data_IF_680105818857
#
_entry.id   IF_680105818857
#
_cell.length_a   1.000
_cell.length_b   1.000
_cell.length_c   1.000
_cell.angle_alpha   90.00
_cell.angle_beta   90.00
_cell.angle_gamma   90.00
#
_symmetry.space_group_name_H-M   'P 1'
#
loop_
_entity.id
_entity.type
_entity.pdbx_description
1 polymer ?
#
# COMPACT_ATOMS: atom_id res chain seq x y z
N UNK A 1 25.27 36.82 92.11
CA UNK A 1 24.59 36.64 90.89
C UNK A 1 23.31 36.83 90.79
N UNK A 2 23.07 37.77 90.00
CA UNK A 2 21.39 38.50 90.09
C UNK A 2 20.45 37.15 89.59
N UNK A 3 19.09 36.87 89.94
CA UNK A 3 18.40 35.58 89.48
C UNK A 3 17.57 36.14 87.91
N UNK A 4 17.75 37.71 87.75
CA UNK A 4 17.90 37.61 86.50
C UNK A 4 18.62 37.89 85.43
N UNK A 5 19.92 37.69 85.86
CA UNK A 5 20.76 37.36 84.86
C UNK A 5 20.87 36.13 84.52
N UNK A 6 20.28 34.96 85.23
CA UNK A 6 20.17 33.82 85.43
C UNK A 6 18.95 33.01 84.36
N UNK A 7 18.24 33.64 84.30
CA UNK A 7 16.85 33.94 83.76
C UNK A 7 16.73 34.78 81.95
N UNK A 8 17.70 35.14 81.89
CA UNK A 8 18.50 35.76 81.07
C UNK A 8 19.36 34.83 80.05
N UNK A 9 19.95 34.09 80.56
CA UNK A 9 20.75 32.87 79.75
C UNK A 9 20.23 31.73 80.01
N UNK A 10 19.41 31.29 80.60
CA UNK A 10 18.44 30.51 80.33
C UNK A 10 17.39 30.28 78.98
N UNK A 11 17.23 31.63 79.02
CA UNK A 11 15.85 32.17 77.95
C UNK A 11 16.83 31.97 76.42
N UNK A 12 18.13 32.61 76.54
CA UNK A 12 18.63 32.64 75.20
C UNK A 12 19.28 31.45 74.96
N UNK A 13 19.79 29.80 75.75
CA UNK A 13 20.19 28.98 75.75
C UNK A 13 18.91 27.98 75.37
N UNK A 14 17.94 28.54 75.62
CA UNK A 14 16.50 27.80 74.95
C UNK A 14 16.20 28.46 73.87
N UNK A 15 16.38 29.56 73.72
CA UNK A 15 15.71 30.08 71.77
C UNK A 15 17.04 29.45 70.90
N UNK A 16 18.24 29.59 71.45
CA UNK A 16 19.17 28.85 70.45
C UNK A 16 18.82 27.26 70.63
N UNK A 17 18.59 26.88 71.48
CA UNK A 17 18.36 25.12 71.12
C UNK A 17 17.20 24.89 70.20
N UNK A 18 16.01 25.63 70.35
CA UNK A 18 15.34 25.99 70.08
C UNK A 18 15.30 25.90 68.26
N UNK A 19 15.88 26.80 67.87
CA UNK A 19 16.28 27.11 66.98
C UNK A 19 17.39 26.76 65.94
N UNK A 20 18.17 25.44 66.45
CA UNK A 20 19.35 24.40 66.01
C UNK A 20 17.70 23.46 65.79
N UNK A 21 17.11 23.07 66.86
CA UNK A 21 16.31 22.03 66.36
C UNK A 21 15.29 22.12 65.44
N UNK A 22 14.99 23.51 64.82
CA UNK A 22 13.83 23.57 64.08
C UNK A 22 14.18 23.90 62.74
N UNK A 23 15.41 24.49 62.03
CA UNK A 23 16.58 23.84 61.80
C UNK A 23 16.68 22.76 61.12
N UNK A 24 16.94 21.99 61.76
CA UNK A 24 17.09 20.67 61.78
C UNK A 24 16.00 20.15 60.80
N UNK A 25 14.68 20.00 61.65
CA UNK A 25 13.60 19.56 60.97
C UNK A 25 13.17 20.05 59.88
N UNK A 26 13.74 21.93 59.48
CA UNK A 26 13.32 22.18 58.36
C UNK A 26 14.58 21.29 57.09
N UNK A 27 15.39 21.00 57.61
CA UNK A 27 16.47 20.44 56.18
C UNK A 27 15.96 19.06 56.18
N UNK A 28 14.93 18.37 57.03
CA UNK A 28 15.23 17.37 57.08
C UNK A 28 13.40 17.39 55.71
N UNK A 29 12.89 18.31 56.49
CA UNK A 29 12.01 18.27 55.47
C UNK A 29 12.28 18.71 53.58
N UNK A 30 13.03 19.65 54.00
CA UNK A 30 13.39 20.18 52.22
C UNK A 30 14.10 18.79 51.55
N UNK A 31 15.03 18.09 52.26
CA UNK A 31 15.73 17.18 51.69
C UNK A 31 14.20 15.95 51.49
N UNK A 32 13.66 15.81 52.11
CA UNK A 32 12.25 14.78 51.47
C UNK A 32 11.61 15.68 50.52
N UNK A 33 11.08 16.45 50.56
CA UNK A 33 10.96 17.33 49.32
C UNK A 33 11.37 17.27 48.08
N UNK A 34 12.44 18.08 48.00
CA UNK A 34 13.64 17.86 46.93
C UNK A 34 13.57 16.53 46.25
N UNK A 35 13.61 15.27 47.38
CA UNK A 35 13.66 13.98 46.62
C UNK A 35 12.34 13.51 46.35
N UNK A 36 11.04 13.96 46.70
CA UNK A 36 10.11 13.67 46.18
C UNK A 36 9.78 14.62 44.47
N UNK A 37 10.38 15.97 44.18
CA UNK A 37 10.24 16.40 42.99
C UNK A 37 10.98 15.54 42.34
N UNK A 38 12.72 14.88 42.21
CA UNK A 38 13.55 14.06 41.82
C UNK A 38 12.72 13.01 41.60
N UNK A 39 12.09 12.52 42.27
CA UNK A 39 11.14 11.18 41.86
C UNK A 39 10.16 10.85 41.20
N UNK A 40 9.41 12.27 40.86
CA UNK A 40 8.09 12.82 39.79
C UNK A 40 9.08 13.54 38.64
N UNK A 41 10.19 14.38 38.55
CA UNK A 41 10.88 14.16 37.65
C UNK A 41 11.29 13.24 36.74
N UNK A 42 11.86 12.26 37.51
CA UNK A 42 12.26 10.72 36.83
C UNK A 42 10.98 9.95 36.23
N UNK A 43 9.53 9.87 36.77
CA UNK A 43 8.90 9.46 36.53
C UNK A 43 7.97 10.25 35.38
N UNK A 44 8.00 11.84 35.47
CA UNK A 44 7.58 12.20 34.28
C UNK A 44 8.71 12.07 33.11
N UNK A 45 9.93 12.55 32.86
CA UNK A 45 10.62 11.87 31.58
C UNK A 45 10.53 10.18 31.44
N UNK A 46 10.29 9.33 32.14
CA UNK A 46 10.24 8.19 32.06
C UNK A 46 8.89 7.85 31.35
N UNK A 47 7.54 8.90 31.35
CA UNK A 47 6.55 8.75 30.75
C UNK A 47 6.50 9.91 28.96
N UNK A 48 7.50 10.48 29.36
CA UNK A 48 7.65 11.54 27.94
C UNK A 48 8.66 10.04 27.25
N UNK A 49 9.34 9.59 27.86
CA UNK A 49 10.42 9.10 26.88
C UNK A 49 9.34 7.44 26.15
N UNK A 50 8.45 6.71 27.47
CA UNK A 50 7.88 5.92 26.64
C UNK A 50 6.42 6.45 25.95
N UNK A 51 5.93 8.04 26.00
CA UNK A 51 5.36 8.64 24.77
C UNK A 51 5.99 8.73 23.47
N UNK A 52 7.27 9.21 23.31
CA UNK A 52 7.52 9.29 22.15
C UNK A 52 8.06 7.73 21.45
N UNK A 53 8.67 7.09 22.67
CA UNK A 53 8.86 5.31 21.66
C UNK A 53 7.56 5.12 20.95
N UNK A 54 6.36 5.33 21.81
CA UNK A 54 4.90 4.79 21.29
C UNK A 54 4.94 5.81 20.48
N UNK A 55 4.79 6.71 20.14
CA UNK A 55 4.76 7.82 18.94
C UNK A 55 5.45 7.72 17.88
N UNK A 56 6.95 7.04 17.90
CA UNK A 56 7.55 6.55 16.89
C UNK A 56 7.60 4.97 16.86
N UNK A 57 6.64 4.22 17.58
CA UNK A 57 6.21 2.89 17.18
C UNK A 57 5.13 3.32 16.15
N UNK A 58 4.08 4.19 16.46
CA UNK A 58 2.81 4.15 15.68
C UNK A 58 2.93 4.70 14.26
N UNK A 59 3.78 5.97 14.38
CA UNK A 59 4.66 6.49 12.83
C UNK A 59 5.49 4.98 11.90
N UNK A 60 5.73 4.20 12.75
CA UNK A 60 6.58 3.15 12.07
C UNK A 60 5.66 2.23 11.40
N UNK A 61 4.60 2.03 12.77
CA UNK A 61 3.69 1.34 12.02
C UNK A 61 2.89 1.91 10.78
N UNK A 62 2.55 3.22 11.03
CA UNK A 62 1.64 3.83 9.81
C UNK A 62 2.31 4.00 8.98
N UNK A 63 3.86 3.55 8.71
CA UNK A 63 4.52 4.00 7.30
C UNK A 63 4.53 1.99 6.95
N UNK A 64 4.42 1.39 7.81
CA UNK A 64 4.43 -0.17 6.96
C UNK A 64 3.16 -0.41 6.71
N UNK A 65 1.96 -0.01 7.27
CA UNK A 65 1.14 0.19 6.60
C UNK A 65 0.27 1.10 5.88
N UNK A 66 0.80 2.15 5.42
CA UNK A 66 0.72 2.82 4.36
C UNK A 66 1.82 2.92 3.27
N UNK A 67 1.44 2.52 2.26
CA UNK A 67 2.37 3.20 0.86
C UNK A 67 2.53 4.18 1.10
N UNK A 68 3.62 4.64 1.34
CA UNK A 68 4.75 5.79 0.60
C UNK A 68 3.33 6.36 -0.59
N UNK A 69 2.58 6.96 -0.37
CA UNK A 69 2.01 8.14 -1.28
C UNK A 69 2.95 8.70 -2.26
N UNK A 70 3.49 8.84 -3.29
CA UNK A 70 4.19 9.01 -4.13
C UNK A 70 2.85 9.96 -4.82
N UNK A 71 3.37 11.27 -5.03
CA UNK A 71 1.74 12.19 -5.86
C UNK A 71 1.15 12.01 -7.03
N UNK A 72 1.04 10.52 -7.15
CA UNK A 72 1.20 9.56 -8.50
C UNK A 72 -0.53 8.42 -7.92
N UNK A 73 -1.28 9.14 -8.52
CA UNK A 73 -2.22 8.51 -8.74
C UNK A 73 -2.44 6.96 -8.77
N UNK A 74 -2.91 6.41 -7.75
CA UNK A 74 -2.54 4.79 -7.35
C UNK A 74 -3.11 3.73 -8.50
N UNK A 75 -2.71 2.88 -9.33
CA UNK A 75 -2.91 2.07 -9.50
C UNK A 75 -3.50 0.30 -8.91
N UNK A 76 -4.62 -0.09 -9.28
CA UNK A 76 -5.32 -1.57 -8.91
C UNK A 76 -5.81 -2.05 -10.07
N UNK A 77 -5.06 -3.44 -9.98
CA UNK A 77 -5.19 -4.91 -10.46
C UNK A 77 -6.48 -5.71 -10.01
N UNK A 78 -7.48 -5.91 -10.32
CA UNK A 78 -8.57 -6.42 -9.80
C UNK A 78 -8.56 -7.90 -10.77
N UNK A 79 -8.34 -9.22 -10.22
CA UNK A 79 -9.03 -10.30 -10.56
C UNK A 79 -10.64 -10.74 -10.28
N UNK A 80 -11.33 -10.23 -11.04
CA UNK A 80 -12.94 -10.55 -11.02
C UNK A 80 -13.14 -11.64 -11.42
N UNK A 81 -13.98 -12.16 -10.80
CA UNK A 81 -14.30 -14.24 -10.72
C UNK A 81 -15.91 -14.11 -11.43
N UNK A 82 -16.37 -12.81 -11.80
CA UNK A 82 -17.12 -12.72 -13.56
C UNK A 82 -16.80 -12.58 -14.73
N UNK A 83 -15.22 -12.27 -14.93
CA UNK A 83 -14.78 -12.09 -16.16
C UNK A 83 -14.85 -13.35 -16.70
N UNK A 84 -14.83 -13.43 -18.13
CA UNK A 84 -14.69 -14.95 -18.94
C UNK A 84 -13.28 -14.32 -19.33
N UNK A 85 -11.58 -15.36 -19.32
CA UNK A 85 -10.37 -14.69 -19.93
C UNK A 85 -10.78 -15.18 -21.18
N UNK A 86 -9.82 -14.52 -22.10
CA UNK A 86 -9.91 -15.27 -23.89
C UNK A 86 -10.43 -14.46 -24.65
N UNK A 87 -11.19 -13.22 -23.89
CA UNK A 87 -12.42 -12.66 -24.83
C UNK A 87 -11.31 -11.57 -26.18
N UNK A 88 -11.43 -11.74 -27.33
CA UNK A 88 -10.52 -11.75 -28.40
C UNK A 88 -10.91 -10.01 -28.76
N UNK A 89 -10.03 -9.11 -28.53
CA UNK A 89 -10.00 -7.58 -28.58
C UNK A 89 -9.94 -6.90 -30.38
N UNK A 90 -9.18 -7.98 -30.88
CA UNK A 90 -8.72 -7.93 -32.56
C UNK A 90 -7.18 -8.49 -32.90
N UNK A 91 -7.30 -8.19 -34.24
CA UNK A 91 -5.89 -8.64 -34.80
C UNK A 91 -5.60 -7.04 -34.93
N UNK A 92 -4.13 -6.97 -34.64
CA UNK A 92 -2.97 -5.90 -34.09
C UNK A 92 -1.50 -6.14 -35.55
N UNK A 93 -1.27 -5.02 -35.58
CA UNK A 93 0.50 -4.95 -36.13
C UNK A 93 1.13 -4.94 -34.86
N UNK A 94 2.14 -5.13 -34.63
CA UNK A 94 3.12 -5.12 -33.57
C UNK A 94 4.96 -5.81 -34.04
N UNK A 95 5.99 -4.58 -33.14
CA UNK A 95 6.98 -5.61 -33.10
C UNK A 95 6.87 -6.32 -32.20
N UNK A 96 8.60 -7.11 -32.44
CA UNK A 96 9.09 -8.41 -30.99
C UNK A 96 9.01 -7.61 -30.42
N UNK A 97 8.92 -6.23 -29.89
CA UNK A 97 9.52 -5.94 -28.55
C UNK A 97 8.44 -5.17 -27.87
N UNK A 98 7.49 -6.35 -27.55
CA UNK A 98 6.20 -5.95 -26.74
C UNK A 98 5.94 -4.21 -26.15
N UNK A 99 6.24 -3.46 -27.00
CA UNK A 99 5.84 -1.78 -27.14
C UNK A 99 4.44 -1.69 -27.12
N UNK A 100 3.68 -2.44 -27.57
CA UNK A 100 2.57 -2.50 -27.76
C UNK A 100 1.50 -2.67 -26.40
N UNK A 101 2.03 -3.30 -25.40
CA UNK A 101 0.98 -3.26 -24.59
C UNK A 101 1.73 -3.34 -23.13
N UNK A 102 3.12 -2.82 -23.17
CA UNK A 102 4.47 -2.59 -22.36
C UNK A 102 4.62 -3.55 -20.93
N UNK A 103 4.39 -4.58 -20.85
CA UNK A 103 4.90 -5.73 -20.54
C UNK A 103 6.06 -6.61 -20.72
N UNK A 104 6.13 -8.02 -20.64
CA UNK A 104 6.59 -9.24 -20.35
C UNK A 104 6.45 -9.80 -21.58
N UNK A 105 7.32 -10.96 -22.29
CA UNK A 105 7.35 -11.13 -23.77
C UNK A 105 7.70 -12.64 -22.88
N UNK A 106 7.09 -14.06 -23.48
CA UNK A 106 7.63 -15.59 -23.30
C UNK A 106 7.39 -16.06 -24.86
N UNK A 107 8.48 -16.73 -24.86
CA UNK A 107 8.52 -17.70 -25.95
C UNK A 107 8.25 -19.04 -25.18
N UNK A 108 6.86 -19.68 -26.23
CA UNK A 108 6.18 -20.95 -25.61
C UNK A 108 6.70 -21.89 -27.24
N UNK A 109 7.28 -23.00 -26.55
CA UNK A 109 7.53 -24.04 -27.95
C UNK A 109 6.19 -24.36 -28.32
N UNK A 110 5.09 -24.58 -27.50
CA UNK A 110 4.32 -24.97 -27.82
C UNK A 110 2.60 -24.23 -27.10
N UNK A 111 2.41 -22.96 -28.02
CA UNK A 111 1.72 -21.84 -27.56
C UNK A 111 0.64 -22.22 -27.93
N UNK A 112 -0.61 -21.75 -26.80
CA UNK A 112 -2.00 -21.30 -27.21
C UNK A 112 -2.71 -20.51 -26.76
N UNK A 113 -3.87 -20.01 -27.01
CA UNK A 113 -4.55 -18.76 -26.49
C UNK A 113 -4.77 -18.78 -25.44
N UNK A 114 -5.39 -20.12 -24.82
CA UNK A 114 -5.75 -20.57 -23.31
C UNK A 114 -4.29 -20.30 -22.25
N UNK A 115 -3.37 -20.89 -22.78
CA UNK A 115 -2.42 -20.89 -22.14
C UNK A 115 -1.02 -19.07 -21.85
N UNK A 116 -1.39 -18.52 -23.48
CA UNK A 116 -1.12 -17.08 -22.99
C UNK A 116 -2.00 -16.58 -22.27
N UNK A 117 -3.09 -16.46 -21.85
CA UNK A 117 -4.12 -15.39 -21.57
C UNK A 117 -4.24 -15.77 -20.07
N UNK A 118 -3.55 -17.19 -19.86
CA UNK A 118 -3.06 -17.71 -17.96
C UNK A 118 -1.66 -17.30 -17.83
N UNK A 119 -0.93 -17.59 -18.53
CA UNK A 119 0.36 -16.81 -18.08
C UNK A 119 -0.01 -15.37 -17.81
N UNK A 120 -0.61 -14.47 -18.96
CA UNK A 120 -0.94 -12.95 -18.39
C UNK A 120 -1.78 -12.67 -16.86
N UNK A 121 -2.81 -13.55 -17.16
CA UNK A 121 -4.09 -13.45 -16.37
C UNK A 121 -2.98 -13.62 -14.63
N UNK A 122 -2.14 -14.73 -14.56
CA UNK A 122 -1.76 -15.17 -13.31
C UNK A 122 -0.52 -13.85 -13.08
N UNK A 123 0.05 -13.29 -13.94
CA UNK A 123 0.56 -12.36 -13.64
C UNK A 123 0.28 -10.29 -13.61
N UNK A 124 -1.15 -10.35 -13.56
CA UNK A 124 -2.20 -9.60 -13.37
C UNK A 124 -1.96 -8.57 -14.34
N UNK A 125 -1.75 -8.70 -15.76
CA UNK A 125 -2.05 -8.21 -16.82
C UNK A 125 -2.99 -8.18 -17.33
N UNK A 126 -3.42 -7.09 -18.21
CA UNK A 126 -4.96 -7.07 -18.41
C UNK A 126 -5.36 -7.30 -19.78
N UNK A 127 -4.02 -7.42 -20.41
CA UNK A 127 -4.09 -7.89 -21.85
C UNK A 127 -2.96 -9.08 -22.53
N UNK A 128 -3.27 -9.97 -23.03
CA UNK A 128 -2.50 -11.02 -23.59
C UNK A 128 -2.52 -10.87 -25.30
N UNK A 129 -0.97 -10.75 -26.14
CA UNK A 129 -1.44 -10.43 -27.66
C UNK A 129 -0.63 -11.78 -28.00
N UNK A 130 -0.93 -12.54 -28.54
CA UNK A 130 -0.24 -14.06 -29.10
C UNK A 130 0.04 -13.95 -30.76
N UNK A 131 1.10 -13.85 -30.71
CA UNK A 131 1.71 -14.14 -32.26
C UNK A 131 2.70 -15.57 -32.22
N UNK A 132 2.60 -16.98 -33.06
CA UNK A 132 2.94 -17.99 -33.28
C UNK A 132 3.61 -18.65 -31.54
N UNK A 133 4.83 -18.82 -31.34
CA UNK A 133 5.52 -18.68 -30.64
C UNK A 133 5.49 -17.93 -29.38
N UNK A 134 5.58 -16.49 -29.77
CA UNK A 134 5.11 -14.97 -28.70
C UNK A 134 3.67 -15.08 -28.00
N UNK A 135 4.21 -15.06 -26.74
CA UNK A 135 3.26 -14.17 -25.85
C UNK A 135 3.36 -13.36 -25.15
N UNK A 136 2.82 -12.17 -25.39
CA UNK A 136 3.23 -11.36 -24.52
C UNK A 136 2.22 -10.26 -24.00
N UNK A 137 2.60 -10.38 -22.49
CA UNK A 137 1.42 -9.48 -21.32
C UNK A 137 1.70 -7.84 -21.39
N UNK A 138 0.71 -7.78 -20.84
CA UNK A 138 0.76 -6.16 -20.80
C UNK A 138 -1.00 -5.42 -20.20
N UNK A 139 -0.53 -3.95 -19.57
CA UNK A 139 -1.60 -3.02 -19.35
C UNK A 139 -2.39 -2.07 -20.46
N UNK A 140 -1.09 -1.81 -21.16
CA UNK A 140 -1.34 -1.07 -22.31
C UNK A 140 -2.10 -1.35 -23.20
N UNK A 141 -3.74 -0.44 -23.42
CA UNK A 141 -4.49 -1.30 -24.52
C UNK A 141 -3.40 -0.93 -26.30
N UNK A 142 -4.09 -1.67 -27.11
CA UNK A 142 -3.21 -1.16 -28.36
C UNK A 142 -2.88 -0.26 -29.13
N UNK A 143 -2.49 0.99 -28.91
CA UNK A 143 -2.69 2.06 -29.38
C UNK A 143 -3.11 2.31 -31.00
N UNK A 144 -3.51 2.09 -31.66
CA UNK A 144 -4.26 2.80 -33.20
C UNK A 144 -3.64 3.52 -33.86
N UNK A 145 -3.20 4.97 -32.73
CA UNK A 145 -2.66 6.06 -33.68
C UNK A 145 -0.71 5.73 -34.13
N UNK A 146 -0.44 4.26 -33.60
CA UNK A 146 0.95 4.62 -33.76
C UNK A 146 0.82 3.61 -35.65
N UNK A 147 1.30 3.97 -36.13
CA UNK A 147 0.92 3.34 -37.92
C UNK A 147 1.33 1.82 -37.49
N UNK A 148 2.53 1.40 -36.62
CA UNK A 148 2.90 0.18 -36.57
C UNK A 148 2.08 -0.90 -35.51
N UNK A 149 1.15 -0.30 -34.82
CA UNK A 149 0.10 -0.99 -34.06
C UNK A 149 -1.66 -1.03 -34.31
N UNK A 150 -1.79 -0.84 -35.69
CA UNK A 150 -2.81 -0.74 -36.47
C UNK A 150 -3.94 -1.68 -36.15
N UNK A 151 -5.16 -1.43 -35.71
CA UNK A 151 -5.72 -2.96 -36.14
C UNK A 151 -6.27 -3.05 -37.44
N UNK A 152 -6.20 -4.92 -37.67
CA UNK A 152 -6.78 -5.24 -38.88
C UNK A 152 -7.52 -6.28 -38.85
N UNK A 153 -8.19 -6.12 -40.27
CA UNK A 153 -9.33 -7.35 -40.15
C UNK A 153 -8.74 -8.49 -39.72
N UNK A 154 -9.83 -8.98 -38.33
CA UNK A 154 -9.51 -10.22 -38.27
C UNK A 154 -9.19 -11.82 -38.52
N UNK A 155 -9.53 -11.47 -39.97
CA UNK A 155 -9.25 -12.62 -40.83
C UNK A 155 -7.81 -12.54 -41.22
N UNK A 156 -6.89 -11.66 -41.07
CA UNK A 156 -5.15 -11.50 -41.21
C UNK A 156 -4.67 -12.15 -40.22
N UNK A 157 -5.52 -12.41 -38.63
CA UNK A 157 -4.70 -13.18 -37.96
C UNK A 157 -5.57 -14.61 -38.02
N UNK A 158 -4.70 -15.36 -38.82
CA UNK A 158 -5.34 -16.99 -39.09
C UNK A 158 -4.72 -18.17 -38.29
N UNK A 159 -3.61 -17.79 -37.98
CA UNK A 159 -1.90 -18.61 -37.76
C UNK A 159 -2.83 -19.43 -36.59
N UNK A 160 -2.74 -20.87 -37.23
CA UNK A 160 -3.41 -21.69 -35.93
C UNK A 160 -2.20 -22.08 -34.77
N UNK A 161 -2.61 -22.15 -33.52
CA UNK A 161 -1.87 -22.28 -32.57
C UNK A 161 -1.38 -23.51 -32.65
N UNK A 162 0.47 -23.79 -32.28
CA UNK A 162 1.09 -25.29 -32.16
C UNK A 162 0.47 -25.82 -31.37
N UNK A 163 0.63 -25.27 -29.97
CA UNK A 163 -0.26 -26.01 -28.97
C UNK A 163 -1.67 -26.61 -28.73
N UNK A 164 -2.80 -26.15 -29.89
CA UNK A 164 -3.97 -25.63 -30.17
C UNK A 164 -3.87 -25.67 -31.57
N UNK A 165 -4.27 -26.29 -32.45
CA UNK A 165 -4.42 -26.32 -33.66
C UNK A 165 -6.08 -25.18 -34.08
N UNK A 166 -7.20 -25.96 -32.87
CA UNK A 166 -8.41 -24.99 -33.60
C UNK A 166 -8.49 -23.46 -32.40
N UNK A 167 -7.29 -23.19 -32.23
CA UNK A 167 -7.36 -21.69 -31.47
C UNK A 167 -6.02 -21.00 -32.64
N UNK A 168 -6.56 -19.54 -32.73
CA UNK A 168 -5.89 -18.85 -33.14
C UNK A 168 -3.95 -18.38 -32.67
N UNK A 169 -3.05 -18.20 -32.66
CA UNK A 169 -1.96 -17.20 -32.29
C UNK A 169 -1.67 -16.10 -33.31
N UNK A 170 -2.64 -15.33 -33.87
CA UNK A 170 -2.48 -14.65 -34.50
C UNK A 170 -1.82 -14.53 -35.96
N UNK A 171 -1.45 -14.22 -36.81
CA UNK A 171 -0.90 -13.88 -38.30
C UNK A 171 0.45 -14.02 -38.80
N UNK A 172 0.32 -13.84 -40.45
CA UNK A 172 1.95 -13.23 -40.47
C UNK A 172 2.44 -12.55 -40.13
N UNK A 173 3.30 -12.53 -39.68
CA UNK A 173 4.47 -11.60 -38.77
C UNK A 173 4.38 -10.50 -39.11
N UNK A 174 4.03 -9.27 -38.89
CA UNK A 174 4.06 -9.03 -37.73
C UNK A 174 2.93 -8.97 -37.01
N UNK A 175 1.86 -9.70 -37.41
CA UNK A 175 0.57 -9.65 -36.61
C UNK A 175 0.04 -10.54 -35.37
N UNK A 176 -0.57 -9.82 -34.38
CA UNK A 176 -0.55 -10.28 -33.50
C UNK A 176 -2.20 -10.59 -32.92
N UNK A 177 -3.03 -11.36 -32.57
CA UNK A 177 -3.98 -11.36 -32.18
C UNK A 177 -4.41 -11.19 -30.69
N UNK A 178 -5.01 -9.97 -29.73
CA UNK A 178 -4.87 -9.49 -28.74
C UNK A 178 -6.10 -10.08 -27.86
N UNK A 179 -5.55 -10.49 -27.19
CA UNK A 179 -7.22 -10.96 -25.74
C UNK A 179 -6.92 -10.16 -24.57
N UNK A 180 -8.35 -10.59 -24.12
CA UNK A 180 -8.72 -9.84 -22.56
C UNK A 180 -8.27 -11.20 -21.48
N UNK A 181 -7.90 -10.73 -20.32
CA UNK A 181 -7.08 -11.72 -19.36
C UNK A 181 -8.56 -11.97 -18.05
N UNK A 182 -9.32 -10.75 -17.83
CA UNK A 182 -10.28 -10.49 -17.53
C UNK A 182 -9.86 -10.07 -15.51
N UNK A 183 -8.75 -9.55 -16.20
CA UNK A 183 -8.28 -8.97 -15.06
C UNK A 183 -8.21 -7.45 -15.48
N UNK A 184 -9.05 -6.48 -14.74
CA UNK A 184 -9.71 -4.96 -15.05
C UNK A 184 -8.14 -4.37 -13.65
N UNK A 185 -8.21 -3.02 -14.57
CA UNK A 185 -7.18 -2.54 -14.39
C UNK A 185 -7.89 -0.41 -13.81
N UNK A 186 -8.11 -0.29 -12.47
CA UNK A 186 -8.67 0.77 -11.79
C UNK A 186 -7.18 1.73 -11.61
N UNK A 187 -7.86 3.05 -11.44
CA UNK A 187 -7.18 3.96 -10.85
C UNK A 187 -7.95 4.74 -10.15
N UNK A 188 -7.06 5.55 -9.44
CA UNK A 188 -7.50 5.96 -8.17
C UNK A 188 -6.97 7.42 -8.51
N UNK A 189 -7.79 8.36 -8.07
CA UNK A 189 -6.57 9.52 -7.36
C UNK A 189 -6.04 9.46 -6.05
N UNK A 190 -5.64 10.76 -5.93
CA UNK A 190 -5.50 10.66 -4.31
C UNK A 190 -5.92 11.22 -3.12
N UNK A 191 -7.31 11.52 -3.46
CA UNK A 191 -8.07 11.02 -2.40
C UNK A 191 -9.11 9.81 -2.58
N UNK A 192 -8.72 8.81 -2.96
CA UNK A 192 -9.05 7.66 -3.30
C UNK A 192 -10.38 7.21 -4.15
N UNK A 193 -10.37 8.34 -4.89
CA UNK A 193 -11.69 8.08 -5.41
C UNK A 193 -11.42 7.54 -7.52
N UNK A 194 -11.82 6.57 -7.20
CA UNK A 194 -11.84 6.20 -8.97
C UNK A 194 -12.13 6.94 -10.04
N UNK A 195 -10.89 7.02 -10.67
CA UNK A 195 -11.42 7.81 -12.06
C UNK A 195 -11.52 6.86 -13.14
N UNK A 196 -12.50 7.27 -13.84
CA UNK A 196 -12.44 6.50 -15.35
C UNK A 196 -11.58 6.71 -16.67
N UNK A 197 -10.35 6.33 -16.77
CA UNK A 197 -10.20 6.90 -17.87
C UNK A 197 -10.12 5.60 -18.88
N UNK A 198 -11.16 5.81 -20.00
CA UNK A 198 -11.62 5.67 -21.04
C UNK A 198 -10.38 4.70 -21.66
N UNK A 199 -10.05 3.16 -21.36
CA UNK A 199 -9.08 2.76 -22.14
C UNK A 199 -9.00 1.28 -21.65
N UNK A 200 -10.57 1.02 -21.27
CA UNK A 200 -11.18 -0.37 -21.87
C UNK A 200 -12.50 -0.57 -21.91
N UNK A 201 -12.71 -0.50 -23.36
CA UNK A 201 -13.99 -0.42 -24.24
C UNK A 201 -15.16 -1.25 -23.70
N UNK A 202 -14.86 -1.68 -22.53
CA UNK A 202 -15.42 -2.73 -21.70
C UNK A 202 -16.35 -2.41 -20.37
N UNK A 203 -17.05 -0.94 -20.46
CA UNK A 203 -17.93 -0.54 -19.40
C UNK A 203 -19.26 0.12 -20.13
N UNK A 204 -19.98 -0.87 -21.19
CA UNK A 204 -21.09 -0.29 -21.07
C UNK A 204 -21.94 -0.20 -19.44
N UNK A 205 -21.99 0.83 -18.42
CA UNK A 205 -22.48 0.45 -17.22
C UNK A 205 -22.22 -0.42 -16.86
N UNK A 206 -21.75 -0.07 -15.37
CA UNK A 206 -21.47 -0.80 -14.01
C UNK A 206 -21.32 0.12 -12.97
N UNK A 207 -22.96 0.62 -12.46
CA UNK A 207 -23.19 1.66 -11.91
C UNK A 207 -23.08 0.80 -10.50
N UNK A 208 -21.97 0.84 -9.58
CA UNK A 208 -21.78 0.32 -8.52
C UNK A 208 -22.81 1.58 -7.07
N UNK A 209 -23.76 0.58 -6.48
CA UNK A 209 -23.72 0.89 -5.11
C UNK A 209 -22.70 0.86 -4.25
N UNK A 210 -23.10 2.07 -3.82
CA UNK A 210 -21.77 1.74 -2.67
C UNK A 210 -22.41 2.13 -1.36
N UNK A 211 -22.49 0.58 -1.05
CA UNK A 211 -23.22 0.69 0.27
C UNK A 211 -21.92 0.63 0.96
N UNK A 212 -21.60 1.62 1.50
CA UNK A 212 -20.62 2.08 2.74
C UNK A 212 -21.34 1.05 3.95
N UNK A 213 -20.20 0.04 3.94
CA UNK A 213 -20.19 -0.02 5.75
C UNK A 213 -18.94 -1.32 5.41
N UNK A 214 -17.78 -0.69 5.60
CA UNK A 214 -17.24 -1.10 6.84
C UNK A 214 -17.22 -1.61 8.09
N UNK A 215 -18.30 -2.90 8.97
CA UNK A 215 -18.07 -3.49 10.01
C UNK A 215 -17.23 -4.16 10.27
N UNK A 216 -16.24 -3.79 11.32
CA UNK A 216 -15.55 -4.63 12.13
C UNK A 216 -16.07 -6.27 12.30
N UNK A 217 -15.32 -7.53 12.72
CA UNK A 217 -14.47 -7.82 13.28
C UNK A 217 -13.86 -9.31 13.65
N UNK A 218 -12.88 -9.67 13.70
CA UNK A 218 -12.48 -10.57 14.75
C UNK A 218 -13.23 -12.33 14.71
N UNK A 219 -12.74 -13.23 14.49
CA UNK A 219 -12.91 -14.72 15.24
C UNK A 219 -13.77 -14.50 16.91
N UNK A 220 -13.84 -15.09 16.83
CA UNK A 220 -14.12 -16.12 18.33
C UNK A 220 -15.98 -16.96 18.13
N UNK A 221 -15.03 -17.75 18.82
CA UNK A 221 -16.41 -18.86 19.38
C UNK A 221 -17.47 -19.14 19.10
N UNK A 222 -18.32 -19.93 18.57
CA UNK A 222 -19.35 -21.52 19.35
C UNK A 222 -19.26 -22.56 18.11
#
# INVERSE_FOLDING_TARGET
>A
MSQKLLKLLLISVILVTVNSSCNNAIASLQWKVTHLETNVDQNVQKLMKKLNDLEQTLLQQLQSTSFVGDNRNFTQLIKRKRRVPGRLVGCFGGRERNEMLRGHINMLKTNSVDKCVEICQNNLFVYAAISRQYCSCGNAYPKIHYHMFNKYDESRCTYPCDGNSSQICGGEWPLKSVYETGIEQYYFDNDGKEFIFELSPASENVYFDVDVLCDYCYDDDD
#
